data_IF_441203444074
#
_entry.id   IF_441203444074
#
_cell.length_a   1.000
_cell.length_b   1.000
_cell.length_c   1.000
_cell.angle_alpha   90.00
_cell.angle_beta   90.00
_cell.angle_gamma   90.00
#
_symmetry.space_group_name_H-M   'P 1'
#
loop_
_entity.id
_entity.type
_entity.pdbx_description
1 polymer ?
#
# COMPACT_ATOMS: atom_id res chain seq x y z
N UNK A 1 -33.53 22.10 11.66
CA UNK A 1 -32.41 21.16 11.75
C UNK A 1 -32.43 20.08 10.64
N UNK A 2 -31.52 19.93 10.13
CA UNK A 2 -31.57 20.05 8.49
C UNK A 2 -30.81 18.27 9.00
N UNK A 3 -31.20 17.28 8.92
CA UNK A 3 -30.81 15.91 9.05
C UNK A 3 -29.61 15.50 7.93
N UNK A 4 -28.28 15.64 8.14
CA UNK A 4 -27.26 15.33 7.02
C UNK A 4 -27.46 13.64 6.68
N UNK A 5 -27.52 13.56 5.52
CA UNK A 5 -28.23 12.58 5.19
C UNK A 5 -27.01 11.71 4.78
N UNK A 6 -26.78 10.83 5.72
CA UNK A 6 -25.18 10.41 5.81
C UNK A 6 -26.11 9.10 4.57
N UNK A 7 -25.00 9.62 3.17
CA UNK A 7 -24.95 8.57 2.32
C UNK A 7 -24.16 7.43 2.42
N UNK A 8 -24.67 6.68 3.03
CA UNK A 8 -24.06 5.05 3.52
C UNK A 8 -23.99 3.99 2.49
N UNK A 9 -23.78 4.82 1.00
CA UNK A 9 -23.59 3.75 -0.21
C UNK A 9 -22.86 4.39 -1.40
N UNK A 10 -21.51 4.69 -0.85
CA UNK A 10 -20.23 4.32 -1.19
C UNK A 10 -19.95 3.30 -1.75
N UNK A 11 -20.15 2.64 -2.27
CA UNK A 11 -20.59 0.70 -2.76
C UNK A 11 -19.20 0.82 -3.69
N UNK A 12 -18.97 -0.38 -3.30
CA UNK A 12 -17.79 -0.98 -4.14
C UNK A 12 -17.68 -0.41 -5.69
N UNK A 13 -18.65 -0.11 -6.54
CA UNK A 13 -18.45 0.60 -7.80
C UNK A 13 -17.97 2.17 -7.86
N UNK A 14 -17.92 3.03 -6.54
CA UNK A 14 -17.40 4.04 -6.56
C UNK A 14 -15.51 4.18 -6.64
N UNK A 15 -15.24 2.67 -5.22
CA UNK A 15 -13.87 2.62 -5.10
C UNK A 15 -13.32 2.19 -6.89
N UNK A 16 -14.31 1.51 -7.32
CA UNK A 16 -13.30 1.44 -8.75
C UNK A 16 -13.39 3.05 -9.06
N UNK A 17 -14.22 2.86 -9.55
CA UNK A 17 -14.22 4.02 -10.95
C UNK A 17 -13.20 5.72 -9.66
N UNK A 18 -12.87 5.10 -8.78
CA UNK A 18 -11.58 6.61 -8.41
C UNK A 18 -10.59 5.63 -8.14
N UNK A 19 -9.92 4.00 -8.47
CA UNK A 19 -9.11 3.32 -9.07
C UNK A 19 -9.13 3.46 -10.51
N UNK A 20 -10.21 3.65 -11.39
CA UNK A 20 -10.16 3.94 -12.71
C UNK A 20 -9.46 5.40 -12.87
N UNK A 21 -9.31 6.04 -12.61
CA UNK A 21 -8.82 7.80 -12.51
C UNK A 21 -7.63 8.23 -11.69
N UNK A 22 -6.90 6.95 -11.27
CA UNK A 22 -5.83 6.97 -10.42
C UNK A 22 -4.62 7.88 -11.36
N UNK A 23 -4.16 8.67 -11.12
CA UNK A 23 -3.09 9.07 -12.58
C UNK A 23 -1.87 8.34 -12.34
N UNK A 24 -1.68 7.73 -13.54
CA UNK A 24 -0.63 6.88 -13.58
C UNK A 24 0.85 7.08 -12.94
N UNK A 25 1.27 8.05 -12.53
CA UNK A 25 2.38 8.40 -11.79
C UNK A 25 2.06 7.62 -10.22
N UNK A 26 0.83 7.49 -9.65
CA UNK A 26 0.40 6.54 -8.17
C UNK A 26 0.48 5.49 -8.66
N UNK A 27 0.28 4.49 -9.94
CA UNK A 27 -0.27 3.32 -10.02
C UNK A 27 1.00 2.66 -9.45
N UNK A 28 1.79 2.89 -9.31
CA UNK A 28 3.62 2.13 -8.71
C UNK A 28 3.32 2.05 -7.46
N UNK A 29 2.93 2.91 -6.64
CA UNK A 29 2.65 3.44 -4.84
C UNK A 29 1.59 2.32 -4.88
N UNK A 30 0.30 2.19 -5.82
CA UNK A 30 -0.52 1.45 -5.08
C UNK A 30 -0.75 -0.29 -5.46
N UNK A 31 0.52 -0.43 -6.48
CA UNK A 31 0.54 -1.86 -6.73
C UNK A 31 1.52 -2.62 -5.81
N UNK A 32 2.80 -1.97 -5.33
CA UNK A 32 3.55 -1.91 -4.08
C UNK A 32 3.55 -2.13 -3.03
N UNK A 33 2.29 -1.23 -2.56
CA UNK A 33 1.60 -1.43 -1.30
C UNK A 33 0.67 -2.73 -1.42
N UNK A 34 -0.18 -2.79 -2.24
CA UNK A 34 -1.15 -3.83 -2.73
C UNK A 34 -0.06 -5.76 -2.59
N UNK A 35 0.69 -5.43 -3.40
CA UNK A 35 1.47 -6.73 -3.29
C UNK A 35 2.41 -7.06 -2.28
N UNK A 36 2.79 -5.97 -1.14
CA UNK A 36 3.09 -6.29 -0.23
C UNK A 36 2.09 -6.65 0.63
N UNK A 37 1.02 -6.41 0.95
CA UNK A 37 -0.19 -6.54 1.87
C UNK A 37 -0.59 -7.94 1.25
N UNK A 38 -0.84 -8.27 0.17
CA UNK A 38 -1.39 -9.65 -0.48
C UNK A 38 0.14 -10.43 -0.02
N UNK A 39 0.78 -10.67 -0.27
CA UNK A 39 2.06 -11.59 0.15
C UNK A 39 2.22 -11.33 1.64
N UNK A 40 2.21 -10.53 2.30
CA UNK A 40 2.75 -10.47 4.07
C UNK A 40 0.93 -11.35 4.35
N UNK A 41 -0.20 -11.34 3.81
CA UNK A 41 -1.38 -11.58 4.58
C UNK A 41 -0.93 -13.43 4.46
N UNK A 42 -0.98 -13.74 2.74
CA UNK A 42 -0.73 -15.01 2.32
C UNK A 42 -0.01 -15.92 2.76
N UNK A 43 1.21 -15.26 2.61
CA UNK A 43 2.42 -15.91 3.17
C UNK A 43 2.17 -16.34 4.75
N UNK A 44 1.24 -15.69 5.76
CA UNK A 44 0.82 -15.75 6.88
C UNK A 44 0.01 -16.87 6.74
N UNK A 45 -1.01 -16.52 6.18
CA UNK A 45 -2.34 -17.87 5.98
C UNK A 45 -1.56 -19.05 6.23
N UNK A 46 -0.54 -19.57 4.97
CA UNK A 46 0.04 -20.62 4.28
C UNK A 46 0.62 -21.11 5.22
N UNK A 47 1.69 -20.52 6.33
CA UNK A 47 1.68 -21.12 7.75
C UNK A 47 1.10 -21.31 8.96
N UNK A 48 0.13 -20.66 9.13
CA UNK A 48 -1.00 -21.29 10.08
C UNK A 48 -1.17 -22.47 9.33
N UNK A 49 -1.68 -22.48 8.15
CA UNK A 49 -2.36 -23.47 7.79
C UNK A 49 -1.74 -24.98 7.32
N UNK A 50 -0.33 -24.97 7.17
CA UNK A 50 0.64 -25.43 7.21
C UNK A 50 0.78 -26.47 8.93
N UNK A 51 0.72 -25.21 10.03
CA UNK A 51 1.06 -25.56 11.25
C UNK A 51 -0.28 -26.37 11.89
N UNK A 52 -1.52 -25.91 11.69
CA UNK A 52 -2.55 -26.73 11.75
C UNK A 52 -3.12 -25.54 12.64
N UNK A 53 -2.87 -24.30 13.08
CA UNK A 53 -2.70 -23.75 14.24
C UNK A 53 -2.29 -22.06 14.10
N UNK A 54 -2.82 -21.41 14.88
CA UNK A 54 -2.50 -19.70 14.26
C UNK A 54 -0.83 -19.66 14.96
N UNK A 55 -0.03 -19.28 14.24
CA UNK A 55 1.31 -19.03 15.05
C UNK A 55 1.50 -17.93 14.97
N UNK A 56 2.65 -17.42 15.20
CA UNK A 56 3.53 -15.86 15.55
C UNK A 56 3.84 -16.07 13.61
N UNK A 57 3.16 -14.28 13.18
CA UNK A 57 3.97 -13.91 12.10
C UNK A 57 5.21 -14.03 12.26
N UNK A 58 5.72 -14.10 11.28
CA UNK A 58 7.48 -13.92 10.88
C UNK A 58 7.58 -12.22 10.90
N UNK A 59 9.16 -11.78 11.24
CA UNK A 59 9.20 -10.16 11.44
C UNK A 59 8.92 -9.59 9.59
N UNK A 60 9.51 -10.72 8.97
CA UNK A 60 9.20 -10.44 7.77
C UNK A 60 7.52 -10.01 6.63
N UNK A 61 6.92 -11.02 7.29
CA UNK A 61 5.32 -10.87 6.86
C UNK A 61 4.99 -9.90 7.85
N UNK A 62 4.80 -9.35 9.31
CA UNK A 62 4.74 -8.21 9.51
C UNK A 62 5.33 -6.74 8.96
N UNK A 63 6.55 -7.08 8.87
CA UNK A 63 6.88 -5.49 7.69
C UNK A 63 6.37 -5.04 6.45
N UNK A 64 6.16 -6.41 5.49
CA UNK A 64 5.56 -6.60 4.54
C UNK A 64 3.71 -6.09 4.92
N UNK A 65 2.87 -6.41 5.63
CA UNK A 65 2.12 -5.79 5.84
C UNK A 65 1.89 -4.51 6.48
N UNK A 66 2.85 -3.33 7.29
CA UNK A 66 2.94 -2.54 7.83
C UNK A 66 3.24 -1.55 7.04
N UNK A 67 4.42 -1.87 6.25
CA UNK A 67 4.56 -1.17 5.21
C UNK A 67 3.85 -0.70 3.92
N UNK A 68 3.21 -2.17 3.42
CA UNK A 68 2.07 -2.38 2.55
C UNK A 68 0.83 -1.20 3.14
N UNK A 69 0.51 -1.20 3.98
CA UNK A 69 -0.26 -0.18 4.94
C UNK A 69 0.10 1.23 4.82
N UNK A 70 1.39 1.87 5.29
CA UNK A 70 1.85 2.74 5.28
C UNK A 70 2.10 2.95 3.78
N UNK A 71 1.95 2.54 2.43
CA UNK A 71 2.03 2.94 1.30
C UNK A 71 1.23 3.10 0.50
N UNK A 72 -0.43 2.53 1.52
CA UNK A 72 -1.58 3.07 0.69
C UNK A 72 -2.04 4.30 1.48
N UNK A 73 -1.84 4.38 2.87
CA UNK A 73 -1.69 5.88 3.18
C UNK A 73 -0.83 6.60 2.48
N UNK A 74 -0.03 6.42 1.74
CA UNK A 74 0.83 7.11 1.06
C UNK A 74 0.14 7.32 0.05
N UNK A 75 -0.76 6.73 -0.93
CA UNK A 75 -1.12 6.89 -1.69
C UNK A 75 -3.26 8.08 -1.28
N UNK A 76 -3.39 7.27 -0.52
CA UNK A 76 -4.50 8.08 -0.08
C UNK A 76 -3.85 9.60 0.21
N UNK A 77 -3.27 9.95 1.08
CA UNK A 77 -2.63 11.51 1.44
C UNK A 77 -2.44 12.32 -0.25
N UNK A 78 -1.68 11.11 -1.31
CA UNK A 78 -1.64 11.93 -2.58
C UNK A 78 -2.89 12.20 -3.16
N UNK A 79 -3.99 11.60 -2.56
CA UNK A 79 -5.02 12.21 -3.75
C UNK A 79 -5.43 13.83 -2.96
N UNK A 80 -4.93 14.08 -1.73
CA UNK A 80 -4.65 15.94 -1.37
C UNK A 80 -3.39 16.82 -1.38
N UNK A 81 -2.60 16.10 -1.04
CA UNK A 81 -1.31 16.03 -1.49
C UNK A 81 -0.39 15.44 -2.06
N UNK A 82 0.00 15.54 -3.12
CA UNK A 82 1.04 14.30 -4.12
C UNK A 82 2.18 14.21 -3.42
N UNK A 83 2.88 15.78 -3.18
CA UNK A 83 4.04 15.75 -2.35
C UNK A 83 4.28 15.43 -1.10
N UNK A 84 3.54 15.72 -0.28
CA UNK A 84 3.29 14.83 1.11
C UNK A 84 2.86 12.89 0.94
N UNK A 85 2.02 12.76 0.04
CA UNK A 85 1.49 11.05 0.21
C UNK A 85 2.99 10.69 -0.72
N UNK A 86 3.40 11.19 -1.80
CA UNK A 86 4.86 10.49 -2.40
C UNK A 86 5.77 10.41 -1.16
N UNK A 87 6.15 11.41 -0.15
CA UNK A 87 7.18 11.71 1.09
C UNK A 87 6.70 10.46 1.97
N UNK A 88 5.59 10.08 2.11
CA UNK A 88 5.14 8.82 2.80
C UNK A 88 5.83 7.44 2.43
N UNK A 89 4.93 7.43 0.57
CA UNK A 89 5.10 6.24 0.02
C UNK A 89 6.70 6.06 -0.11
N UNK A 90 7.72 7.19 -0.29
CA UNK A 90 9.01 7.16 0.30
C UNK A 90 9.71 6.40 0.98
N UNK A 91 8.84 6.53 1.97
CA UNK A 91 9.72 6.17 3.30
C UNK A 91 8.94 4.58 3.71
N UNK A 92 7.73 4.45 3.13
CA UNK A 92 7.10 3.12 3.55
C UNK A 92 7.99 2.33 2.17
N UNK A 93 8.87 2.96 1.26
CA UNK A 93 9.53 2.33 0.08
C UNK A 93 10.83 1.08 0.57
N UNK A 94 11.42 2.65 1.42
CA UNK A 94 13.19 2.48 1.77
C UNK A 94 12.95 1.78 3.06
N UNK A 95 11.88 1.79 3.37
CA UNK A 95 11.77 0.95 4.78
C UNK A 95 11.86 -0.89 4.56
N UNK A 96 10.41 -1.15 3.52
CA UNK A 96 10.58 -1.81 2.68
C UNK A 96 11.76 -2.50 2.41
N UNK A 97 12.72 -2.43 1.35
CA UNK A 97 13.67 -2.15 0.99
C UNK A 97 15.12 -2.80 2.10
N UNK A 98 15.08 -1.73 3.31
CA UNK A 98 16.16 -2.01 3.97
C UNK A 98 15.68 -3.19 4.77
N UNK A 99 14.61 -3.51 5.30
CA UNK A 99 13.69 -4.18 6.57
C UNK A 99 13.40 -5.37 6.06
N UNK A 100 12.90 -5.87 4.94
CA UNK A 100 12.29 -6.85 4.38
C UNK A 100 13.23 -7.63 3.53
N UNK A 101 14.19 -8.22 3.61
CA UNK A 101 15.02 -9.36 3.05
C UNK A 101 14.51 -10.00 2.73
N UNK A 102 13.40 -10.15 1.88
CA UNK A 102 12.85 -10.89 0.61
C UNK A 102 12.96 -10.39 -0.97
N UNK A 103 13.02 -11.42 -1.57
CA UNK A 103 12.67 -10.69 -3.15
C UNK A 103 11.37 -9.97 -3.85
N UNK A 104 10.17 -10.73 -2.59
CA UNK A 104 8.80 -9.70 -2.96
C UNK A 104 9.18 -8.37 -2.00
N UNK A 105 9.70 -8.26 -0.97
CA UNK A 105 9.87 -7.29 -0.37
C UNK A 105 10.79 -6.36 -0.78
N UNK A 106 11.81 -6.60 -1.71
CA UNK A 106 12.63 -5.94 -2.15
C UNK A 106 11.51 -5.11 -3.55
N UNK A 107 10.84 -5.95 -4.51
CA UNK A 107 10.06 -5.59 -5.65
C UNK A 107 9.13 -4.91 -4.94
N UNK A 108 8.29 -5.22 -4.38
CA UNK A 108 7.70 -4.10 -3.52
C UNK A 108 8.13 -2.61 -2.77
N UNK A 109 8.84 -2.83 -2.40
CA UNK A 109 9.34 -1.46 -1.98
C UNK A 109 10.00 -1.11 -3.03
N UNK A 110 10.54 -1.28 -4.32
CA UNK A 110 11.14 -0.67 -5.25
C UNK A 110 9.73 -0.26 -6.34
N UNK A 111 8.82 -0.43 -5.92
CA UNK A 111 7.57 0.08 -6.90
C UNK A 111 7.65 1.01 -6.30
N UNK A 112 7.07 0.90 -4.65
CA UNK A 112 7.04 2.01 -3.83
C UNK A 112 7.65 3.35 -4.46
N UNK A 113 8.94 3.16 -4.17
CA UNK A 113 9.90 4.29 -4.47
C UNK A 113 9.61 5.02 -5.49
N UNK A 114 9.82 3.92 -7.20
CA UNK A 114 9.77 4.35 -8.43
C UNK A 114 8.31 5.34 -8.52
N UNK A 115 7.12 4.78 -7.64
CA UNK A 115 6.00 5.70 -7.92
C UNK A 115 6.08 7.38 -7.05
N UNK A 116 6.61 6.78 -6.07
CA UNK A 116 7.25 7.99 -5.28
C UNK A 116 8.15 9.48 -5.74
N UNK A 117 9.07 8.73 -6.52
CA UNK A 117 9.96 9.56 -7.18
C UNK A 117 9.42 10.28 -8.34
N UNK A 118 8.44 8.96 -9.07
CA UNK A 118 7.64 9.71 -10.30
C UNK A 118 6.55 10.74 -9.91
N UNK A 119 5.78 10.35 -9.34
CA UNK A 119 5.01 11.31 -8.67
C UNK A 119 5.48 12.69 -8.01
N UNK A 120 7.08 12.57 -7.43
CA UNK A 120 7.61 14.04 -7.12
C UNK A 120 7.93 14.91 -8.84
N UNK A 121 8.82 14.09 -9.60
CA UNK A 121 9.00 14.58 -10.56
C UNK A 121 7.88 14.68 -11.55
N UNK A 122 6.67 14.21 -11.27
CA UNK A 122 5.09 15.01 -12.26
C UNK A 122 4.51 16.22 -11.44
N UNK A 123 5.47 16.76 -10.38
CA UNK A 123 4.16 17.97 -9.52
C UNK A 123 5.60 18.88 -9.91
N UNK A 124 6.66 19.31 -10.61
CA UNK A 124 7.60 19.72 -10.88
C UNK A 124 7.38 20.78 -11.84
#
# INVERSE_FOLDING_TARGET
MEATRTKSGAGFTQSWRELAHTPTHQVPVLLGAVVALLVGILTYVFDASKAGAIVAASINQAYLVIFGVIGLIGYAVSKQNVQNGSIVAAIAGLAMVVLVATQLGLFAGLLLLAGAVWSLASTR
#
